data_IF_006314633300
#
_entry.id   IF_006314633300
#
_cell.length_a   1.000
_cell.length_b   1.000
_cell.length_c   1.000
_cell.angle_alpha   90.00
_cell.angle_beta   90.00
_cell.angle_gamma   90.00
#
_symmetry.space_group_name_H-M   'P 1'
#
loop_
_entity.id
_entity.type
_entity.pdbx_description
1 polymer ?
#
# COMPACT_ATOMS: atom_id res chain seq x y z
N UNK A 1 1.77 19.87 26.71
CA UNK A 1 1.91 19.50 25.58
C UNK A 1 3.22 19.82 24.38
N UNK A 2 4.02 20.31 25.77
CA UNK A 2 5.67 19.77 25.34
C UNK A 2 6.35 18.79 25.76
N UNK A 3 5.97 17.96 26.34
CA UNK A 3 6.54 16.53 26.39
C UNK A 3 6.06 15.42 25.14
N UNK A 4 4.50 16.16 25.17
CA UNK A 4 4.10 15.11 23.83
C UNK A 4 5.27 15.62 22.22
N UNK A 5 5.70 16.66 22.18
CA UNK A 5 6.44 16.89 21.33
C UNK A 5 8.07 16.92 21.47
N UNK A 6 8.14 16.60 22.74
CA UNK A 6 9.59 15.75 23.09
C UNK A 6 9.55 14.79 23.13
N UNK A 7 8.71 13.83 23.26
CA UNK A 7 8.94 12.34 22.66
C UNK A 7 8.25 12.02 21.48
N UNK A 8 7.72 13.06 20.41
CA UNK A 8 8.00 13.00 18.92
C UNK A 8 9.55 13.00 18.55
N UNK A 9 10.32 14.06 18.72
CA UNK A 9 11.69 13.97 18.21
C UNK A 9 12.68 13.33 19.04
N UNK A 10 12.33 12.45 20.08
CA UNK A 10 13.02 11.36 20.67
C UNK A 10 13.36 10.31 20.04
N UNK A 11 11.94 9.94 19.32
CA UNK A 11 11.21 8.34 18.10
C UNK A 11 12.49 8.34 17.27
N UNK A 12 13.25 7.51 17.47
CA UNK A 12 14.78 6.72 16.70
C UNK A 12 13.88 6.44 15.33
N UNK A 13 12.95 5.65 15.63
CA UNK A 13 11.90 4.58 14.63
C UNK A 13 10.61 5.85 14.28
N UNK A 14 10.76 6.02 13.05
CA UNK A 14 9.88 6.28 12.43
C UNK A 14 8.81 4.86 12.45
N UNK A 15 7.27 5.39 13.26
CA UNK A 15 6.59 4.14 13.77
C UNK A 15 5.72 4.41 12.32
N UNK A 16 4.79 3.14 12.31
CA UNK A 16 4.03 3.01 11.27
C UNK A 16 3.19 3.69 10.68
N UNK A 17 3.00 4.02 9.03
CA UNK A 17 2.35 5.28 8.63
C UNK A 17 0.95 4.01 9.00
N UNK A 18 0.05 5.09 9.59
CA UNK A 18 -1.26 4.81 9.88
C UNK A 18 -2.24 5.27 8.60
N UNK A 19 -2.81 4.65 8.26
CA UNK A 19 -3.65 4.52 7.32
C UNK A 19 -5.17 3.93 7.57
N UNK A 20 -6.23 4.90 7.32
CA UNK A 20 -7.49 4.50 7.84
C UNK A 20 -8.75 4.89 6.93
N UNK A 21 -9.51 4.32 6.74
CA UNK A 21 -11.10 4.93 6.63
C UNK A 21 -12.55 4.67 7.17
N UNK A 22 -13.55 4.48 6.54
CA UNK A 22 -14.72 3.96 8.05
C UNK A 22 -14.35 2.91 8.46
N UNK A 23 -14.35 1.58 8.11
CA UNK A 23 -14.17 0.13 8.60
C UNK A 23 -12.50 0.26 8.57
N UNK A 24 -11.73 0.90 7.70
CA UNK A 24 -10.44 0.60 8.11
C UNK A 24 -9.71 -0.65 7.24
N UNK A 25 -10.59 -1.41 6.10
CA UNK A 25 -10.27 -2.47 5.65
C UNK A 25 -10.87 -2.43 3.76
N UNK A 26 -11.43 -1.72 3.28
CA UNK A 26 -11.52 -1.12 1.82
C UNK A 26 -10.28 -0.58 1.03
N UNK A 27 -11.14 0.47 1.11
CA UNK A 27 -9.87 1.64 0.59
C UNK A 27 -8.73 1.62 1.48
N UNK A 28 -8.49 1.12 3.16
CA UNK A 28 -7.36 1.47 3.13
C UNK A 28 -6.65 -0.01 3.13
N UNK A 29 -6.92 -1.20 2.36
CA UNK A 29 -6.70 -2.26 1.66
C UNK A 29 -5.91 -2.27 0.28
N UNK A 30 -7.27 -1.21 -0.41
CA UNK A 30 -6.52 -0.81 -1.45
C UNK A 30 -5.65 0.17 -1.56
N UNK A 31 -5.36 0.94 -0.98
CA UNK A 31 -3.88 2.01 -0.70
C UNK A 31 -2.77 1.41 0.03
N UNK A 32 -3.22 0.64 0.43
CA UNK A 32 -1.50 -0.57 1.31
C UNK A 32 -1.31 -1.49 -0.30
N UNK A 33 -2.36 -2.34 -0.63
CA UNK A 33 -1.91 -3.19 -1.73
C UNK A 33 -1.27 -2.58 -2.59
N UNK A 34 -1.89 -1.27 -3.31
CA UNK A 34 -0.92 -0.53 -4.23
C UNK A 34 0.43 0.13 -3.89
N UNK A 35 0.27 0.96 -2.81
CA UNK A 35 1.48 0.89 -2.14
C UNK A 35 2.62 -0.49 -2.17
N UNK A 36 2.40 -0.92 -2.18
CA UNK A 36 3.55 -2.59 -1.96
C UNK A 36 3.52 -3.12 -3.41
N UNK A 37 2.73 -2.91 -4.21
CA UNK A 37 2.63 -3.70 -5.24
C UNK A 37 3.37 -2.66 -6.51
N UNK A 38 3.37 -1.41 -6.13
CA UNK A 38 3.99 -0.06 -6.80
C UNK A 38 6.15 -0.48 -6.57
N UNK A 39 5.98 -0.59 -5.18
CA UNK A 39 7.15 -1.46 -4.36
C UNK A 39 7.91 -2.18 -5.69
N UNK A 40 6.96 -3.80 -5.20
CA UNK A 40 7.33 -4.96 -6.17
C UNK A 40 7.94 -4.51 -6.89
N UNK A 41 6.89 -4.12 -8.37
CA UNK A 41 7.22 -3.24 -9.80
C UNK A 41 8.14 -2.63 -9.68
N UNK A 42 8.93 -1.88 -8.83
CA UNK A 42 10.08 -1.02 -9.08
C UNK A 42 11.35 -1.76 -8.70
N UNK A 43 10.84 -3.02 -7.62
CA UNK A 43 12.11 -3.84 -7.21
C UNK A 43 12.33 -5.04 -8.05
N UNK A 44 11.47 -5.62 -8.95
CA UNK A 44 11.53 -6.96 -9.11
C UNK A 44 10.91 -7.18 -10.58
N UNK A 45 10.37 -6.09 -11.05
CA UNK A 45 9.36 -5.60 -12.59
C UNK A 45 8.70 -6.83 -12.75
N UNK A 46 7.86 -7.12 -11.52
CA UNK A 46 7.05 -8.22 -11.50
C UNK A 46 6.22 -7.59 -10.07
N UNK A 47 4.73 -8.53 -9.97
CA UNK A 47 3.80 -7.79 -8.88
C UNK A 47 2.59 -9.07 -8.85
N UNK A 48 2.35 -9.35 -7.47
CA UNK A 48 2.14 -10.40 -7.20
C UNK A 48 0.59 -9.89 -6.18
N UNK A 49 0.02 -9.35 -6.73
CA UNK A 49 -1.63 -8.99 -5.86
C UNK A 49 -2.35 -9.88 -5.15
N UNK A 50 -2.52 -10.99 -5.75
CA UNK A 50 -3.20 -12.31 -5.09
C UNK A 50 -2.31 -11.84 -3.75
N UNK A 51 -0.89 -12.71 -3.82
CA UNK A 51 -0.06 -13.00 -2.56
C UNK A 51 -0.08 -11.65 -1.50
N UNK A 52 0.10 -10.22 -2.19
CA UNK A 52 -0.44 -9.20 -1.15
C UNK A 52 -1.64 -8.39 -0.58
N UNK A 53 -2.49 -9.42 -1.20
CA UNK A 53 -4.25 -9.60 -0.72
C UNK A 53 -4.45 -10.45 0.56
N UNK A 54 -3.86 -11.74 0.05
CA UNK A 54 -3.67 -12.74 0.97
C UNK A 54 -3.08 -12.45 2.62
N UNK A 55 -1.84 -11.35 2.20
CA UNK A 55 -0.89 -11.12 3.22
C UNK A 55 -2.22 -10.36 4.32
N UNK A 56 -2.50 -9.17 3.35
CA UNK A 56 -3.44 -8.43 4.10
C UNK A 56 -4.57 -8.94 4.73
N UNK A 57 -4.71 -9.94 4.28
CA UNK A 57 -6.01 -10.47 5.20
C UNK A 57 -6.04 -11.18 6.05
N UNK A 58 -4.43 -11.95 5.90
CA UNK A 58 -3.81 -12.35 7.20
C UNK A 58 -3.44 -11.60 8.64
N UNK A 59 -3.32 -9.91 8.26
CA UNK A 59 -2.95 -8.95 8.99
C UNK A 59 -4.05 -8.52 9.92
N UNK A 60 -5.21 -8.43 8.71
CA UNK A 60 -6.23 -7.94 9.35
C UNK A 60 -7.65 -8.40 8.40
N UNK A 61 -8.54 -8.83 8.94
CA UNK A 61 -9.63 -9.71 7.74
C UNK A 61 -10.47 -8.64 7.17
N UNK A 62 -10.75 -8.92 5.72
CA UNK A 62 -11.67 -8.70 5.56
C UNK A 62 -11.08 -7.31 4.39
N UNK A 63 -9.53 -7.25 4.39
CA UNK A 63 -8.54 -6.25 3.51
C UNK A 63 -9.02 -6.44 1.99
N UNK A 64 -9.39 -5.41 0.84
CA UNK A 64 -9.84 -5.20 0.08
C UNK A 64 -11.20 -6.10 -0.01
N UNK A 65 -12.07 -5.24 0.21
CA UNK A 65 -13.58 -5.89 0.59
C UNK A 65 -14.62 -6.38 -0.86
N UNK A 66 -14.66 -6.01 -1.71
CA UNK A 66 -15.62 -5.89 -2.90
C UNK A 66 -14.35 -6.63 -4.21
N UNK A 67 -14.51 -7.30 -5.32
CA UNK A 67 -13.72 -7.47 -6.43
C UNK A 67 -14.04 -5.97 -7.62
N UNK A 68 -14.39 -4.73 -7.46
CA UNK A 68 -14.14 -3.50 -8.16
C UNK A 68 -12.92 -3.37 -7.30
N UNK A 69 -12.69 -3.23 -6.14
CA UNK A 69 -11.70 -2.44 -5.25
C UNK A 69 -10.94 -3.38 -5.52
N UNK A 70 -10.67 -5.14 -6.14
CA UNK A 70 -9.28 -5.30 -6.28
C UNK A 70 -8.93 -4.91 -7.52
N UNK A 71 -9.93 -5.23 -8.78
CA UNK A 71 -9.76 -4.54 -10.12
C UNK A 71 -8.99 -3.35 -9.87
N UNK A 72 -9.54 -2.28 -9.47
CA UNK A 72 -9.30 -0.77 -9.18
C UNK A 72 -7.66 -1.02 -8.79
N UNK A 73 -6.93 -2.42 -7.59
CA UNK A 73 -5.48 -2.42 -7.40
C UNK A 73 -5.16 -2.71 -8.89
N UNK A 74 -5.27 -3.81 -9.78
CA UNK A 74 -4.92 -3.98 -10.82
C UNK A 74 -4.98 -2.62 -11.70
N UNK A 75 -5.92 -1.88 -11.79
CA UNK A 75 -5.94 -0.60 -12.71
C UNK A 75 -5.21 0.15 -12.34
N UNK A 76 -4.44 0.13 -10.98
CA UNK A 76 -3.81 1.46 -10.68
C UNK A 76 -2.15 1.07 -10.75
N UNK A 77 -2.01 -0.51 -10.11
CA UNK A 77 -0.94 -1.05 -10.57
C UNK A 77 -0.12 -1.07 -12.16
N UNK A 78 -1.00 -1.16 -12.78
CA UNK A 78 -1.08 -1.42 -14.73
C UNK A 78 -0.51 -0.13 -15.19
N UNK A 79 -1.27 1.17 -14.48
CA UNK A 79 -1.08 2.59 -15.04
C UNK A 79 0.19 3.27 -14.03
N UNK A 80 0.77 2.42 -12.89
CA UNK A 80 2.04 2.81 -12.31
C UNK A 80 3.23 2.38 -13.33
N UNK A 81 3.40 0.85 -14.36
CA UNK A 81 4.21 0.26 -14.73
C UNK A 81 4.46 0.78 -15.85
N UNK A 82 3.13 1.47 -16.50
CA UNK A 82 3.21 2.37 -17.44
C UNK A 82 4.48 3.27 -18.00
N UNK A 83 4.19 3.85 -16.45
CA UNK A 83 5.20 5.45 -16.20
C UNK A 83 6.72 4.87 -15.89
N UNK A 84 7.11 3.69 -14.90
CA UNK A 84 8.36 3.01 -14.71
C UNK A 84 8.49 3.22 -15.87
N UNK A 85 8.10 2.24 -16.84
CA UNK A 85 8.37 1.97 -18.31
C UNK A 85 9.19 3.26 -19.53
N UNK A 86 8.68 4.63 -19.16
CA UNK A 86 8.90 5.59 -19.60
C UNK A 86 9.79 6.19 -19.08
N UNK A 87 10.40 6.39 -17.80
CA UNK A 87 11.26 6.52 -17.30
C UNK A 87 12.63 5.34 -17.30
N UNK A 88 12.73 4.55 -17.42
CA UNK A 88 13.70 3.68 -18.18
C UNK A 88 13.71 3.76 -18.80
N UNK A 89 13.09 4.37 -20.32
CA UNK A 89 13.68 4.22 -21.30
C UNK A 89 14.42 5.38 -22.21
N UNK A 90 14.74 6.43 -21.25
CA UNK A 90 15.70 7.50 -21.18
C UNK A 90 16.95 7.15 -20.64
#
# INVERSE_FOLDING_TARGET
MSDVEADRRAAAALGPVIVHCSAGIGRTGCFIATTIGCRQLQVEGVVDILSITCQLRADRGGMIQTGEQYEFVHHALSMYETRLSTETGQ
#
